data_IF_257448581613
#
_entry.id   IF_257448581613
#
_cell.length_a   1.000
_cell.length_b   1.000
_cell.length_c   1.000
_cell.angle_alpha   90.00
_cell.angle_beta   90.00
_cell.angle_gamma   90.00
#
_symmetry.space_group_name_H-M   'P 1'
#
loop_
_entity.id
_entity.type
_entity.pdbx_description
1 polymer ?
#
# COMPACT_ATOMS: atom_id res chain seq x y z
N UNK A 1 14.67 -12.96 -19.99
CA UNK A 1 14.15 -12.22 -19.53
C UNK A 1 14.17 -12.04 -17.87
N UNK A 2 14.19 -10.70 -17.45
CA UNK A 2 14.49 -10.72 -15.78
C UNK A 2 12.99 -10.67 -15.16
N UNK A 3 13.54 -11.71 -13.93
CA UNK A 3 12.06 -11.72 -13.53
C UNK A 3 12.25 -10.97 -12.35
N UNK A 4 11.26 -10.02 -11.93
CA UNK A 4 10.82 -9.43 -10.82
C UNK A 4 10.04 -9.41 -10.05
N UNK A 5 10.67 -10.29 -8.66
CA UNK A 5 9.98 -10.77 -7.15
C UNK A 5 9.44 -9.27 -6.88
N UNK A 6 8.08 -9.19 -6.68
CA UNK A 6 7.33 -8.03 -5.79
C UNK A 6 6.71 -8.76 -4.54
N UNK A 7 6.86 -8.13 -3.32
CA UNK A 7 6.60 -8.61 -1.85
C UNK A 7 5.17 -7.74 -2.03
N UNK A 8 3.96 -7.89 -1.64
CA UNK A 8 2.58 -6.93 -1.43
C UNK A 8 2.56 -7.61 0.07
N UNK A 9 2.15 -6.40 0.77
CA UNK A 9 2.15 -6.38 2.14
C UNK A 9 1.30 -5.76 2.61
N UNK A 10 0.07 -6.60 3.24
CA UNK A 10 -1.57 -6.53 3.48
C UNK A 10 -1.64 -6.77 4.99
N UNK A 11 -1.84 -5.93 5.75
CA UNK A 11 -2.17 -6.50 6.94
C UNK A 11 -3.20 -5.32 7.99
N UNK A 12 -3.75 -5.68 9.11
CA UNK A 12 -4.55 -4.84 9.84
C UNK A 12 -3.94 -3.68 10.72
N UNK A 13 -4.57 -3.00 11.36
CA UNK A 13 -4.10 -1.73 12.10
C UNK A 13 -3.89 -2.81 13.72
N UNK A 14 -3.09 -2.49 14.23
CA UNK A 14 -2.32 -3.20 15.53
C UNK A 14 -2.52 -2.39 16.58
N UNK A 15 -3.88 -1.62 16.55
CA UNK A 15 -3.96 -0.65 18.09
C UNK A 15 -3.37 0.51 18.01
N UNK A 16 -1.85 0.43 17.14
CA UNK A 16 -0.99 2.15 17.47
C UNK A 16 -0.58 2.14 16.26
N UNK A 17 0.18 3.09 16.29
CA UNK A 17 1.22 3.48 15.04
C UNK A 17 2.19 2.85 14.93
N UNK A 18 2.79 3.13 16.62
CA UNK A 18 4.26 2.22 16.67
C UNK A 18 4.41 0.33 16.37
N UNK A 19 3.12 -0.06 16.81
CA UNK A 19 2.88 -1.42 16.59
C UNK A 19 2.45 -1.61 15.34
N UNK A 20 2.01 -1.05 14.37
CA UNK A 20 1.52 -1.23 13.14
C UNK A 20 3.06 -0.86 12.37
N UNK A 21 3.58 -0.15 12.63
CA UNK A 21 4.91 0.06 11.68
C UNK A 21 5.69 -1.23 12.24
N UNK A 22 5.79 -1.30 13.24
CA UNK A 22 6.85 -2.18 13.63
C UNK A 22 6.30 -3.68 12.66
N UNK A 23 5.02 -4.01 13.08
CA UNK A 23 4.55 -5.29 11.88
C UNK A 23 5.04 -5.25 10.56
N UNK A 24 4.65 -4.26 10.04
CA UNK A 24 5.08 -3.74 8.47
C UNK A 24 6.16 -3.86 8.17
N UNK A 25 7.33 -3.69 9.07
CA UNK A 25 8.68 -4.17 9.04
C UNK A 25 9.01 -5.53 9.36
N UNK A 26 8.61 -6.14 9.99
CA UNK A 26 8.76 -7.45 10.09
C UNK A 26 8.08 -8.40 9.04
N UNK A 27 6.92 -7.92 8.13
CA UNK A 27 6.46 -8.46 6.87
C UNK A 27 7.90 -8.31 5.89
N UNK A 28 8.12 -6.94 5.90
CA UNK A 28 9.25 -6.41 4.93
C UNK A 28 9.79 -7.52 4.80
N UNK A 29 10.63 -7.41 6.07
CA UNK A 29 12.08 -8.21 5.97
C UNK A 29 12.18 -9.53 5.55
N UNK A 30 10.54 -10.13 6.11
CA UNK A 30 10.06 -12.06 5.07
C UNK A 30 9.93 -11.67 4.34
N UNK A 31 10.02 -10.80 3.13
CA UNK A 31 9.82 -10.58 1.61
C UNK A 31 11.13 -10.40 1.14
N UNK A 32 11.61 -9.60 2.07
CA UNK A 32 13.14 -9.17 1.27
C UNK A 32 14.00 -10.61 1.66
N UNK A 33 13.40 -11.56 2.79
CA UNK A 33 14.19 -12.47 2.86
C UNK A 33 13.99 -13.89 1.70
N UNK A 34 12.80 -13.95 1.44
CA UNK A 34 12.13 -14.63 -0.11
C UNK A 34 12.82 -13.63 -1.20
N UNK A 35 13.92 -12.79 -1.08
CA UNK A 35 13.95 -12.06 -2.47
C UNK A 35 13.62 -11.32 -3.01
N UNK A 36 12.31 -10.73 -2.82
CA UNK A 36 11.56 -9.58 -3.28
C UNK A 36 12.10 -8.50 -3.67
N UNK A 37 12.80 -7.42 -4.68
CA UNK A 37 13.24 -6.78 -4.61
C UNK A 37 12.43 -5.20 -4.88
N UNK A 38 11.39 -5.66 -5.18
CA UNK A 38 9.90 -4.35 -4.95
C UNK A 38 9.64 -4.64 -3.90
N UNK A 39 8.51 -4.03 -2.88
CA UNK A 39 7.89 -4.36 -1.94
C UNK A 39 6.69 -3.26 -1.85
N UNK A 40 5.42 -3.58 -2.00
CA UNK A 40 4.34 -2.28 -1.46
C UNK A 40 4.01 -2.70 -0.89
N UNK A 41 3.36 -1.50 0.10
CA UNK A 41 2.36 -1.37 1.39
C UNK A 41 0.86 -0.68 0.82
N UNK A 42 0.00 -1.26 1.67
CA UNK A 42 -1.05 -0.88 1.22
C UNK A 42 -1.43 0.77 1.50
N UNK A 43 -2.78 1.06 1.32
CA UNK A 43 -3.10 2.65 1.53
C UNK A 43 -2.75 3.19 3.00
N UNK A 44 -2.07 4.73 3.43
CA UNK A 44 -2.28 4.77 4.40
C UNK A 44 -1.63 3.80 5.71
N UNK A 45 -1.03 2.70 5.99
CA UNK A 45 -0.79 1.49 6.03
C UNK A 45 -0.21 1.51 7.48
N UNK A 46 -0.11 3.19 8.31
CA UNK A 46 0.09 3.07 9.81
C UNK A 46 -0.55 3.39 10.70
N UNK A 47 -1.77 3.61 10.22
CA UNK A 47 -2.84 4.25 11.30
C UNK A 47 -4.22 3.06 10.41
N UNK A 48 -5.22 3.00 11.57
CA UNK A 48 -6.64 2.70 11.17
C UNK A 48 -6.90 3.48 10.04
N UNK A 49 -7.56 2.86 8.75
CA UNK A 49 -8.29 3.80 8.16
C UNK A 49 -9.41 4.97 8.61
N UNK A 50 -8.96 6.02 9.23
CA UNK A 50 -9.04 7.24 9.94
C UNK A 50 -10.50 7.96 9.06
N UNK A 51 -10.50 7.88 7.57
CA UNK A 51 -11.16 8.93 6.60
C UNK A 51 -12.85 7.99 6.54
N UNK A 52 -13.38 7.15 7.61
CA UNK A 52 -14.63 6.65 8.07
C UNK A 52 -15.25 7.81 8.35
N UNK A 53 -14.68 8.91 9.02
CA UNK A 53 -15.58 9.89 9.63
C UNK A 53 -14.66 11.16 9.56
N UNK A 54 -15.77 12.77 9.33
CA UNK A 54 -14.38 13.60 9.64
C UNK A 54 -14.19 14.33 10.98
N UNK A 55 -13.11 14.12 11.14
CA UNK A 55 -12.24 14.43 12.33
C UNK A 55 -11.34 15.42 12.23
N UNK A 56 -11.20 16.63 12.92
CA UNK A 56 -10.24 17.49 12.79
C UNK A 56 -8.96 16.60 13.36
N UNK A 57 -8.98 16.57 14.29
CA UNK A 57 -7.84 15.54 15.03
C UNK A 57 -7.08 14.50 14.38
N UNK A 58 -7.79 14.13 13.36
CA UNK A 58 -7.13 13.23 13.01
C UNK A 58 -6.14 13.63 11.90
N UNK A 59 -6.08 15.25 11.71
CA UNK A 59 -4.73 16.23 10.88
C UNK A 59 -3.77 15.66 11.74
N UNK A 60 -3.39 15.55 12.82
CA UNK A 60 -2.28 15.45 14.13
C UNK A 60 -1.49 14.23 13.12
N UNK A 61 -2.60 12.93 12.83
CA UNK A 61 -1.35 12.02 12.14
C UNK A 61 -0.36 12.41 11.25
N UNK A 62 -0.27 13.76 10.23
CA UNK A 62 0.25 14.04 8.95
C UNK A 62 1.06 14.73 9.79
N UNK A 63 1.39 15.21 11.64
CA UNK A 63 2.83 15.59 11.77
C UNK A 63 3.92 15.34 11.89
N UNK A 64 3.91 13.81 11.55
CA UNK A 64 5.08 13.21 11.81
C UNK A 64 5.75 12.72 10.13
N UNK A 65 5.16 13.40 9.17
CA UNK A 65 5.28 13.17 7.91
C UNK A 65 6.92 12.99 7.61
N UNK A 66 7.84 14.33 8.18
CA UNK A 66 9.03 14.01 7.92
C UNK A 66 9.81 13.08 8.27
N UNK A 67 9.22 12.47 9.41
CA UNK A 67 9.97 11.08 10.62
C UNK A 67 9.41 10.18 9.89
N UNK A 68 8.29 10.17 8.89
CA UNK A 68 7.87 9.04 8.17
C UNK A 68 8.65 9.22 7.37
N UNK A 69 9.45 9.73 6.78
CA UNK A 69 9.75 9.58 5.69
C UNK A 69 11.39 9.23 5.72
N UNK A 70 12.13 9.50 6.52
CA UNK A 70 12.99 8.74 7.16
C UNK A 70 13.45 7.72 7.99
N UNK A 71 12.23 6.99 8.51
CA UNK A 71 11.60 5.70 8.77
C UNK A 71 12.19 4.76 7.66
N UNK A 72 10.98 5.07 6.61
CA UNK A 72 10.86 4.26 5.19
C UNK A 72 12.01 4.40 4.53
N UNK A 73 12.95 5.83 4.44
CA UNK A 73 14.17 5.33 3.80
C UNK A 73 15.00 4.59 4.51
N UNK A 74 15.20 4.42 5.58
CA UNK A 74 16.22 3.37 6.66
C UNK A 74 15.41 2.45 6.24
N UNK A 75 14.26 1.90 6.29
CA UNK A 75 13.66 0.44 6.05
C UNK A 75 14.33 0.10 4.63
N UNK A 76 13.75 0.78 3.48
CA UNK A 76 14.50 0.68 2.03
C UNK A 76 15.74 0.19 1.96
N UNK A 77 16.91 0.82 2.30
CA UNK A 77 18.08 0.97 2.69
C UNK A 77 19.06 -0.41 3.46
N UNK A 78 18.03 -0.51 4.84
CA UNK A 78 18.58 -1.42 5.67
C UNK A 78 17.84 -2.90 4.32
N UNK A 79 16.52 -3.18 4.31
CA UNK A 79 16.68 -4.49 3.56
C UNK A 79 17.28 -4.55 1.91
N UNK A 80 17.22 -3.53 1.39
CA UNK A 80 18.07 -3.27 -0.20
C UNK A 80 16.95 -3.44 -1.15
N UNK A 81 15.83 -3.18 -1.24
CA UNK A 81 14.25 -3.37 -1.73
C UNK A 81 13.65 -1.68 -2.26
N UNK A 82 13.43 -1.97 -3.13
CA UNK A 82 12.47 -0.81 -4.14
C UNK A 82 11.09 -0.84 -3.05
N UNK A 83 10.72 0.41 -2.12
CA UNK A 83 9.76 0.37 -1.43
C UNK A 83 8.67 1.12 -1.84
N UNK A 84 7.31 1.27 -1.96
CA UNK A 84 6.11 1.88 -1.74
C UNK A 84 5.50 1.60 -0.75
N UNK A 85 5.56 3.18 -0.57
CA UNK A 85 4.89 3.31 1.02
C UNK A 85 3.34 4.09 0.16
N UNK A 86 2.54 4.60 1.08
CA UNK A 86 1.13 5.06 1.12
C UNK A 86 1.60 6.04 2.91
N UNK A 87 1.45 7.68 2.45
CA UNK A 87 1.83 8.41 3.55
C UNK A 87 0.71 9.46 3.70
N UNK A 88 0.23 10.01 5.05
CA UNK A 88 -0.61 11.12 5.42
C UNK A 88 0.35 12.59 5.03
N UNK A 89 0.81 13.43 3.88
CA UNK A 89 1.35 14.67 3.70
C UNK A 89 0.54 15.70 4.38
N UNK A 90 1.56 16.22 5.62
CA UNK A 90 1.65 17.68 5.53
C UNK A 90 2.29 18.69 4.56
N UNK A 91 1.99 19.13 3.61
CA UNK A 91 2.86 20.08 2.87
C UNK A 91 2.95 21.44 3.20
N UNK A 92 1.59 22.09 3.31
CA UNK A 92 1.89 23.13 4.44
C UNK A 92 0.77 23.15 5.13
N UNK A 93 0.80 24.81 5.92
CA UNK A 93 -0.77 24.48 6.97
C UNK A 93 -2.06 24.47 6.39
N UNK A 94 -2.78 23.79 6.37
CA UNK A 94 -4.24 23.37 6.15
C UNK A 94 -4.43 22.89 4.47
N UNK A 95 -2.99 22.41 4.31
CA UNK A 95 -2.35 21.68 2.77
C UNK A 95 -1.96 20.22 2.79
N UNK A 96 -3.14 19.21 2.83
CA UNK A 96 -2.79 17.92 3.02
C UNK A 96 -3.14 17.04 1.88
N UNK A 97 -2.02 16.11 1.92
CA UNK A 97 -2.34 14.94 1.07
C UNK A 97 -2.35 13.10 0.93
N UNK A 98 -2.90 12.48 0.49
CA UNK A 98 -2.94 11.41 0.46
C UNK A 98 -1.65 10.31 -0.74
N UNK A 99 -0.03 10.31 -0.20
CA UNK A 99 0.62 10.34 -0.98
C UNK A 99 2.03 9.18 -1.11
N UNK A 100 1.56 8.44 -2.42
CA UNK A 100 2.92 7.58 -2.03
C UNK A 100 4.30 7.71 -2.28
N UNK A 101 4.90 7.30 -1.92
CA UNK A 101 6.10 7.86 -1.42
C UNK A 101 7.12 6.38 -1.94
N UNK A 102 8.08 6.66 -3.19
CA UNK A 102 8.87 5.57 -3.66
C UNK A 102 10.78 5.87 -2.94
N UNK A 103 10.73 5.14 -2.32
CA UNK A 103 11.91 4.81 -2.40
C UNK A 103 13.21 3.70 -2.26
N UNK A 104 14.26 3.94 -3.06
CA UNK A 104 15.27 3.09 -3.66
C UNK A 104 15.95 2.35 -2.30
N UNK A 105 16.84 1.48 -3.39
CA UNK A 105 17.10 0.38 -2.28
C UNK A 105 18.73 1.07 -1.65
N UNK A 106 18.64 2.21 -1.74
CA UNK A 106 20.27 2.89 -1.22
C UNK A 106 19.30 4.18 0.06
N UNK A 107 17.77 3.37 0.49
CA UNK A 107 17.04 4.53 1.13
C UNK A 107 16.85 6.04 0.73
N UNK A 108 16.96 6.52 -0.92
CA UNK A 108 16.56 7.71 -1.06
C UNK A 108 15.46 7.59 -1.90
N UNK A 109 14.64 9.21 -1.88
CA UNK A 109 13.43 9.24 -2.43
C UNK A 109 13.82 9.20 -3.75
N UNK A 110 12.95 7.98 -4.44
CA UNK A 110 13.45 7.97 -5.81
C UNK A 110 11.98 8.85 -6.45
N UNK A 111 11.02 8.84 -6.61
CA UNK A 111 9.80 10.10 -6.16
C UNK A 111 8.59 9.93 -5.67
N UNK A 112 7.66 11.08 -5.71
CA UNK A 112 6.34 11.24 -4.93
C UNK A 112 5.14 10.82 -5.89
N UNK A 113 3.87 10.44 -5.15
CA UNK A 113 2.70 10.69 -6.88
C UNK A 113 1.26 10.83 -5.44
N UNK A 114 0.96 11.98 -5.30
CA UNK A 114 -0.28 12.66 -4.39
C UNK A 114 -1.57 12.43 -5.73
N UNK A 115 -2.42 11.16 -4.41
CA UNK A 115 -3.68 10.80 -5.02
C UNK A 115 -4.51 12.04 -5.86
N UNK A 116 -4.83 11.26 -6.90
CA UNK A 116 -5.57 12.52 -8.27
C UNK A 116 -6.96 12.65 -7.69
N UNK A 117 -7.70 11.68 -7.31
CA UNK A 117 -8.59 11.00 -7.64
C UNK A 117 -9.20 10.74 -5.81
N UNK A 118 -9.67 11.77 -5.06
CA UNK A 118 -10.38 11.77 -3.70
C UNK A 118 -11.64 11.11 -4.00
N UNK A 119 -12.12 10.14 -2.98
CA UNK A 119 -13.09 9.55 -3.06
C UNK A 119 -13.77 10.94 -2.06
N UNK A 120 -15.42 10.81 -2.00
CA UNK A 120 -16.24 11.17 -0.68
C UNK A 120 -17.65 10.53 -0.85
N UNK A 121 -17.34 9.33 -0.52
CA UNK A 121 -18.62 8.72 -0.13
C UNK A 121 -18.68 8.13 0.95
N UNK A 122 -19.92 7.27 1.54
CA UNK A 122 -19.82 6.99 3.24
C UNK A 122 -19.00 6.12 3.46
N UNK A 123 -18.45 6.32 4.72
CA UNK A 123 -17.17 6.00 5.32
C UNK A 123 -15.49 5.87 4.33
N UNK A 124 -15.70 7.22 3.20
CA UNK A 124 -14.54 7.29 2.74
C UNK A 124 -14.55 8.76 2.14
N UNK A 125 -15.14 9.36 3.62
CA UNK A 125 -14.68 11.15 3.38
C UNK A 125 -13.08 11.69 3.23
N UNK A 126 -12.57 11.33 2.44
CA UNK A 126 -10.98 11.70 2.24
C UNK A 126 -11.36 12.94 1.58
N UNK A 127 -12.30 13.70 1.04
CA UNK A 127 -12.04 15.26 0.59
C UNK A 127 -12.27 15.91 1.64
N UNK A 128 -12.52 15.56 2.62
CA UNK A 128 -12.00 16.21 4.56
C UNK A 128 -11.04 16.93 4.27
N UNK A 129 -9.96 15.35 4.39
CA UNK A 129 -8.68 15.40 4.55
C UNK A 129 -7.58 15.87 3.90
N UNK A 130 -7.67 15.22 2.52
CA UNK A 130 -6.83 15.24 1.46
C UNK A 130 -7.27 16.76 0.24
N UNK A 131 -6.20 17.03 -0.13
CA UNK A 131 -6.37 17.86 -1.33
C UNK A 131 -5.82 17.04 -2.21
N UNK A 132 -6.94 17.04 -3.50
CA UNK A 132 -5.82 16.14 -4.77
C UNK A 132 -4.78 16.46 -5.32
N UNK A 133 -4.10 15.73 -5.91
CA UNK A 133 -2.68 15.81 -5.92
C UNK A 133 -2.47 16.74 -7.32
N UNK A 134 -1.29 17.21 -7.19
CA UNK A 134 -0.76 17.63 -8.22
C UNK A 134 0.67 17.77 -9.30
N UNK A 135 1.38 16.50 -8.85
CA UNK A 135 1.82 16.25 -9.28
C UNK A 135 2.03 15.15 -10.58
N UNK A 136 0.80 15.23 -11.62
CA UNK A 136 0.08 14.85 -12.62
C UNK A 136 0.32 13.33 -12.40
N UNK A 137 0.25 12.48 -13.43
CA UNK A 137 0.74 10.74 -13.92
C UNK A 137 2.08 10.85 -14.06
N UNK A 138 2.96 10.73 -13.60
CA UNK A 138 4.48 10.71 -14.06
C UNK A 138 5.13 9.21 -13.89
N UNK A 139 5.30 8.48 -13.96
CA UNK A 139 6.20 7.46 -13.86
C UNK A 139 7.69 7.56 -12.78
N UNK A 140 7.57 6.72 -11.84
CA UNK A 140 9.09 6.93 -11.17
C UNK A 140 9.96 6.09 -11.64
N UNK A 141 10.91 6.61 -11.92
CA UNK A 141 12.33 5.76 -12.08
C UNK A 141 12.93 4.72 -11.23
N UNK A 142 13.35 3.70 -11.28
CA UNK A 142 13.61 3.27 -10.15
C UNK A 142 14.75 1.98 -10.29
N UNK A 143 15.39 1.70 -9.53
CA UNK A 143 16.63 0.32 -10.24
C UNK A 143 15.59 -1.40 -10.42
N UNK A 144 14.48 -0.95 -10.32
CA UNK A 144 13.79 -2.18 -10.67
C UNK A 144 12.37 -1.69 -11.63
N UNK A 145 12.63 -0.86 -12.18
CA UNK A 145 11.40 -0.38 -13.55
C UNK A 145 11.17 0.87 -12.87
N UNK A 146 10.50 1.33 -14.45
CA UNK A 146 9.11 2.51 -14.22
C UNK A 146 8.21 2.15 -13.64
N UNK A 147 7.81 2.44 -12.88
CA UNK A 147 6.69 2.51 -11.52
C UNK A 147 5.66 3.43 -11.87
N UNK A 148 4.44 2.93 -12.45
CA UNK A 148 3.51 3.96 -12.51
C UNK A 148 3.01 3.97 -10.97
N UNK A 149 2.52 4.68 -9.84
CA UNK A 149 2.90 4.87 -9.34
C UNK A 149 1.11 5.66 -8.90
N UNK A 150 0.09 5.08 -8.49
CA UNK A 150 -2.03 5.81 -8.24
C UNK A 150 -1.91 4.60 -6.86
N UNK A 151 -2.98 5.73 -6.49
CA UNK A 151 -3.57 5.43 -5.26
C UNK A 151 -4.88 5.11 -5.02
N UNK A 152 -5.24 3.66 -4.50
CA UNK A 152 -6.83 3.41 -4.42
C UNK A 152 -7.78 4.23 -5.58
N UNK A 153 -8.28 5.10 -4.86
CA UNK A 153 -9.59 5.77 -5.77
C UNK A 153 -9.24 5.79 -7.67
N UNK A 154 -7.62 5.58 -7.67
CA UNK A 154 -7.18 6.23 -8.91
C UNK A 154 -7.44 5.53 -9.86
N UNK A 155 -7.73 4.12 -9.32
CA UNK A 155 -7.56 2.64 -9.86
C UNK A 155 -8.84 2.82 -10.77
N UNK A 156 -10.42 3.42 -10.84
CA UNK A 156 -11.61 3.37 -10.66
C UNK A 156 -11.76 4.43 -12.33
N UNK A 157 -10.37 5.31 -12.67
CA UNK A 157 -9.95 6.15 -13.39
C UNK A 157 -9.46 5.39 -14.76
N UNK A 158 -9.56 5.01 -16.14
CA UNK A 158 -9.05 4.78 -16.53
C UNK A 158 -8.10 5.50 -17.51
N UNK A 159 -8.27 6.59 -17.44
CA UNK A 159 -7.19 7.95 -17.94
C UNK A 159 -5.88 8.18 -17.21
N UNK A 160 -5.58 7.79 -15.75
CA UNK A 160 -4.79 7.73 -14.86
C UNK A 160 -4.13 6.57 -15.33
N UNK A 161 -4.08 5.32 -15.55
CA UNK A 161 -3.60 4.13 -15.60
C UNK A 161 -3.12 4.26 -17.50
N UNK A 162 -3.83 5.05 -17.94
CA UNK A 162 -3.31 5.14 -19.74
C UNK A 162 -2.25 6.28 -19.51
N UNK A 163 -2.91 7.47 -19.06
CA UNK A 163 -1.31 8.27 -18.83
C UNK A 163 -0.27 7.54 -18.31
N UNK A 164 0.12 6.94 -17.69
CA UNK A 164 1.21 6.50 -17.06
C UNK A 164 1.69 5.55 -17.69
N UNK A 165 0.95 4.64 -18.41
CA UNK A 165 1.50 3.65 -19.90
C UNK A 165 2.10 4.98 -20.53
N UNK A 166 1.12 5.71 -20.95
CA UNK A 166 2.20 6.20 -22.40
C UNK A 166 3.04 6.98 -22.31
N UNK A 167 3.34 7.06 -20.74
CA UNK A 167 4.81 7.87 -20.02
C UNK A 167 5.85 6.65 -19.91
N UNK A 168 5.42 5.91 -20.02
CA UNK A 168 6.16 4.19 -20.31
C UNK A 168 6.25 3.79 -19.07
N UNK A 169 5.42 4.07 -18.37
CA UNK A 169 5.48 2.95 -16.83
C UNK A 169 5.38 1.11 -17.56
N UNK A 170 6.49 0.83 -16.80
CA UNK A 170 6.58 -0.56 -16.75
C UNK A 170 5.74 -1.61 -15.71
N UNK A 171 5.03 -0.92 -14.60
CA UNK A 171 4.15 -1.63 -13.91
C UNK A 171 3.65 -0.49 -13.40
N UNK A 172 1.95 -1.00 -12.67
CA UNK A 172 0.90 -0.09 -12.63
C UNK A 172 1.09 -0.56 -10.93
N UNK A 173 0.81 0.49 -10.26
CA UNK A 173 0.91 -0.12 -8.52
C UNK A 173 -0.20 0.78 -7.90
N UNK A 174 -1.00 -0.09 -7.06
CA UNK A 174 -2.09 0.82 -6.61
C UNK A 174 -1.81 -0.14 -4.91
N UNK A 175 -1.24 1.07 -3.97
CA UNK A 175 -1.82 1.20 -2.78
C UNK A 175 -3.12 1.13 -2.47
N UNK A 176 -4.21 0.31 -1.69
CA UNK A 176 -5.90 0.57 -1.60
C UNK A 176 -5.95 0.37 -0.09
N UNK A 177 -7.01 1.17 0.30
CA UNK A 177 -7.53 0.98 1.48
C UNK A 177 -9.12 1.19 1.03
N UNK A 178 -9.60 -0.49 0.30
CA UNK A 178 -10.92 -0.53 -0.07
C UNK A 178 -11.89 -1.61 1.07
N UNK A 179 -13.01 -1.66 1.41
CA UNK A 179 -13.73 -2.72 2.30
C UNK A 179 -15.07 -2.66 1.70
N UNK A 180 -15.71 -3.60 2.01
CA UNK A 180 -17.37 -3.87 2.12
C UNK A 180 -18.02 -2.92 3.87
N UNK A 181 -19.33 -2.42 3.34
CA UNK A 181 -19.58 -3.02 4.70
C UNK A 181 -20.49 -3.92 5.39
N UNK A 182 -20.34 -4.16 6.67
CA UNK A 182 -20.73 -5.46 7.43
C UNK A 182 -22.53 -6.06 7.41
N UNK A 183 -23.06 -4.16 6.75
CA UNK A 183 -24.63 -5.06 6.58
C UNK A 183 -24.71 -5.10 5.17
N UNK A 184 -23.81 -5.20 4.38
CA UNK A 184 -24.09 -5.34 2.64
C UNK A 184 -24.18 -7.13 2.74
N UNK A 185 -25.18 -7.33 2.31
CA UNK A 185 -25.30 -9.05 1.61
C UNK A 185 -24.28 -9.79 0.57
N UNK A 186 -24.11 -10.96 0.26
CA UNK A 186 -23.32 -11.34 0.12
C UNK A 186 -23.06 -11.04 -1.44
N UNK A 187 -24.57 -11.14 -2.34
CA UNK A 187 -24.05 -10.74 -3.24
C UNK A 187 -23.74 -9.49 -4.13
N UNK A 188 -24.09 -8.07 -3.18
CA UNK A 188 -23.41 -6.94 -2.98
C UNK A 188 -21.72 -7.08 -2.93
N UNK A 189 -21.41 -7.99 -1.94
CA UNK A 189 -19.87 -8.00 -1.81
C UNK A 189 -19.47 -8.82 -2.87
N UNK A 190 -20.11 -9.18 -3.61
CA UNK A 190 -19.41 -10.35 -4.53
C UNK A 190 -19.45 -9.70 -6.12
N UNK A 191 -20.45 -8.80 -6.05
CA UNK A 191 -20.39 -7.79 -7.18
C UNK A 191 -19.41 -6.44 -7.22
N UNK A 192 -19.29 -6.25 -5.98
CA UNK A 192 -17.76 -5.39 -5.72
C UNK A 192 -16.51 -5.46 -6.22
N UNK A 193 -16.71 -6.90 -5.50
CA UNK A 193 -15.11 -7.36 -5.60
C UNK A 193 -14.60 -8.04 -7.19
N UNK A 194 -16.08 -8.17 -8.21
CA UNK A 194 -15.61 -8.54 -9.32
C UNK A 194 -15.87 -7.19 -10.08
N UNK A 195 -16.34 -6.20 -9.94
CA UNK A 195 -16.28 -5.05 -10.57
C UNK A 195 -14.72 -4.43 -10.26
N UNK A 196 -14.15 -4.62 -8.88
CA UNK A 196 -12.88 -4.08 -8.41
C UNK A 196 -11.51 -5.05 -9.30
N UNK A 197 -11.62 -6.54 -9.50
CA UNK A 197 -10.78 -7.27 -10.45
C UNK A 197 -11.03 -6.75 -11.69
N UNK A 198 -12.06 -6.82 -12.26
CA UNK A 198 -12.72 -6.30 -13.59
C UNK A 198 -11.40 -5.34 -13.80
N UNK A 199 -11.73 -3.91 -13.12
CA UNK A 199 -11.01 -2.76 -13.57
C UNK A 199 -9.63 -2.81 -13.59
N UNK A 200 -8.90 -3.92 -12.36
CA UNK A 200 -7.75 -4.09 -12.77
C UNK A 200 -7.08 -5.18 -13.75
N UNK A 201 -8.26 -5.74 -14.25
CA UNK A 201 -8.17 -6.70 -15.74
C UNK A 201 -8.05 -5.40 -16.41
N UNK A 202 -8.62 -4.94 -16.25
CA UNK A 202 -8.80 -3.90 -17.85
C UNK A 202 -7.50 -2.90 -17.93
N UNK A 203 -7.06 -2.77 -16.64
CA UNK A 203 -5.83 -2.07 -17.57
C UNK A 203 -4.86 -2.89 -17.27
N UNK A 204 -4.64 -4.00 -16.82
CA UNK A 204 -3.84 -4.35 -17.44
C UNK A 204 -3.47 -4.77 -19.05
N UNK A 205 -4.80 -5.50 -19.47
CA UNK A 205 -4.95 -5.42 -20.98
C UNK A 205 -4.99 -4.63 -21.83
N UNK A 206 -5.54 -3.46 -21.21
CA UNK A 206 -5.52 -2.62 -22.40
C UNK A 206 -4.39 -1.20 -22.88
N UNK A 207 -3.49 -1.51 -21.38
CA UNK A 207 -1.97 -1.13 -21.80
C UNK A 207 -0.86 -2.08 -22.01
N UNK A 208 -1.20 -3.50 -21.55
CA UNK A 208 -0.28 -4.52 -22.25
C UNK A 208 0.81 -4.51 -20.73
N UNK A 209 0.33 -3.60 -19.61
CA UNK A 209 1.02 -3.63 -18.39
C UNK A 209 0.50 -4.54 -17.37
N UNK A 210 1.61 -5.55 -16.83
CA UNK A 210 1.20 -5.63 -15.53
C UNK A 210 1.13 -5.11 -13.98
N UNK A 211 -0.12 -5.41 -13.32
CA UNK A 211 -1.08 -4.50 -12.47
C UNK A 211 -0.46 -5.25 -11.10
N UNK A 212 -0.56 -3.94 -10.29
CA UNK A 212 -0.15 -4.87 -8.84
C UNK A 212 -1.24 -3.93 -8.06
N UNK A 213 -2.20 -4.75 -6.86
CA UNK A 213 -2.94 -4.04 -6.19
C UNK A 213 -2.66 -4.62 -5.14
N UNK A 214 -2.27 -3.83 -3.67
CA UNK A 214 -2.18 -4.13 -2.43
C UNK A 214 -3.38 -3.70 -1.15
N UNK A 215 -4.36 -3.91 -1.39
CA UNK A 215 -5.33 -3.54 0.05
C UNK A 215 -4.75 -4.02 1.29
N UNK A 216 -5.75 -3.10 1.98
CA UNK A 216 -5.86 -3.50 3.32
C UNK A 216 -6.93 -5.00 3.79
N UNK A 217 -6.12 -5.43 5.19
CA UNK A 217 -6.88 -6.63 5.30
C UNK A 217 -7.66 -5.88 7.10
N UNK A 218 -8.73 -7.13 7.28
CA UNK A 218 -8.91 -6.92 8.68
C UNK A 218 -10.67 -6.12 8.84
N UNK A 219 -10.84 -6.28 10.00
CA UNK A 219 -12.34 -5.30 10.21
C UNK A 219 -11.53 -4.08 11.11
N UNK A 220 -12.27 -2.65 10.52
CA UNK A 220 -12.18 -1.69 11.47
C UNK A 220 -13.54 -0.73 11.34
N UNK A 221 -13.72 -0.56 12.53
CA UNK A 221 -15.16 0.11 12.91
C UNK A 221 -14.64 1.62 12.98
N UNK A 222 -15.90 2.14 12.54
CA UNK A 222 -16.01 3.62 12.79
C UNK A 222 -15.40 4.10 14.40
N UNK A 223 -15.67 3.40 15.41
CA UNK A 223 -15.39 3.89 16.70
C UNK A 223 -13.70 3.85 16.86
N UNK A 224 -12.91 3.24 16.21
CA UNK A 224 -11.68 3.66 15.81
C UNK A 224 -11.35 4.64 15.84
N UNK A 225 -12.03 5.91 15.16
CA UNK A 225 -11.88 6.93 14.56
C UNK A 225 -12.15 8.13 15.64
N UNK A 226 -12.85 7.59 17.04
CA UNK A 226 -13.03 7.90 18.07
C UNK A 226 -12.18 7.80 18.87
N UNK A 227 -10.49 7.23 19.10
CA UNK A 227 -9.77 7.03 19.65
C UNK A 227 -8.90 8.10 19.24
N UNK A 228 -8.47 9.15 20.32
CA UNK A 228 -7.54 10.32 19.84
C UNK A 228 -6.35 9.88 19.64
N UNK A 229 -5.74 10.82 18.51
CA UNK A 229 -4.62 10.67 18.05
C UNK A 229 -3.47 10.35 18.60
N UNK A 230 -3.26 10.82 19.60
CA UNK A 230 -2.28 10.32 21.15
C UNK A 230 -2.15 9.46 21.71
N UNK A 231 -3.27 8.91 21.66
CA UNK A 231 -3.46 7.45 22.35
C UNK A 231 -2.82 6.27 21.33
N UNK A 232 -3.11 6.48 20.25
CA UNK A 232 -2.18 5.77 19.28
C UNK A 232 -0.90 6.17 18.44
N UNK A 233 -0.46 7.26 18.63
CA UNK A 233 0.75 7.84 18.70
C UNK A 233 1.61 7.54 20.18
N UNK A 234 0.94 7.67 20.86
CA UNK A 234 1.78 7.47 22.18
C UNK A 234 2.33 6.37 22.41
N UNK A 235 2.06 5.24 22.00
CA UNK A 235 3.16 4.38 21.84
C UNK A 235 4.33 4.10 21.92
N UNK A 236 5.17 5.71 21.75
CA UNK A 236 5.98 6.15 21.03
C UNK A 236 7.59 5.90 21.63
N UNK A 237 7.49 5.01 23.10
CA UNK A 237 8.75 4.98 23.60
C UNK A 237 8.61 3.31 23.32
N UNK A 238 8.21 2.90 22.65
CA UNK A 238 8.48 1.16 21.90
C UNK A 238 9.31 1.62 20.89
N UNK A 239 9.34 2.53 20.20
CA UNK A 239 9.97 2.49 18.98
C UNK A 239 11.44 2.32 18.69
N UNK A 240 11.90 2.67 19.87
CA UNK A 240 13.77 2.68 19.74
C UNK A 240 14.13 1.41 19.95
N UNK A 241 13.39 0.09 20.99
CA UNK A 241 13.60 -0.93 21.36
C UNK A 241 12.92 -2.20 20.53
N UNK A 242 12.47 -1.62 19.49
CA UNK A 242 11.48 -2.12 18.08
C UNK A 242 12.62 -2.54 17.39
N UNK A 243 13.83 -1.23 17.04
CA UNK A 243 14.55 -1.51 16.69
C UNK A 243 15.69 -2.49 16.38
N UNK A 244 15.94 -2.61 18.14
CA UNK A 244 17.01 -3.63 18.05
C UNK A 244 16.21 -4.88 18.58
N UNK A 245 14.99 -5.10 19.21
CA UNK A 245 14.46 -6.30 19.08
C UNK A 245 14.26 -7.29 17.48
N UNK A 246 14.38 -6.35 16.34
CA UNK A 246 14.37 -6.65 15.16
C UNK A 246 15.44 -6.94 14.20
N UNK A 247 16.21 -6.50 15.26
CA UNK A 247 17.70 -6.76 14.66
C UNK A 247 18.31 -8.06 14.91
N UNK A 248 17.58 -8.40 16.04
CA UNK A 248 17.98 -10.05 17.07
C UNK A 248 17.15 -11.14 16.77
N UNK A 249 16.10 -10.66 16.16
CA UNK A 249 15.15 -11.55 15.18
C UNK A 249 15.16 -11.92 13.86
N UNK A 250 15.67 -11.60 13.06
CA UNK A 250 16.05 -11.89 11.51
C UNK A 250 17.31 -12.70 11.78
N UNK A 251 18.30 -12.89 12.98
CA UNK A 251 19.13 -13.96 13.00
C UNK A 251 19.44 -15.16 13.98
N UNK A 252 17.95 -15.18 14.27
CA UNK A 252 17.47 -16.61 14.95
C UNK A 252 16.71 -17.17 13.98
N UNK A 253 16.92 -18.56 13.23
CA UNK A 253 15.48 -19.41 11.81
C UNK A 253 15.00 -20.21 12.65
N UNK A 254 14.08 -19.44 13.67
CA UNK A 254 12.66 -20.09 13.67
C UNK A 254 11.79 -20.47 13.44
N UNK A 255 11.50 -21.59 12.26
CA UNK A 255 10.24 -21.24 11.71
C UNK A 255 8.78 -21.44 12.65
N UNK A 256 8.10 -20.69 12.73
CA UNK A 256 6.65 -20.51 12.42
C UNK A 256 5.65 -20.19 11.56
N UNK A 257 5.01 -21.70 11.72
CA UNK A 257 4.07 -21.28 10.89
C UNK A 257 2.68 -20.34 11.14
N UNK A 258 2.86 -19.32 10.08
CA UNK A 258 1.29 -18.21 10.18
C UNK A 258 1.37 -18.05 8.66
N UNK A 259 0.72 -18.55 7.59
CA UNK A 259 0.21 -18.33 6.23
C UNK A 259 -1.29 -17.66 6.12
N UNK A 260 -1.06 -16.35 6.42
CA UNK A 260 -2.53 -15.28 6.01
C UNK A 260 -2.22 -13.71 6.29
N UNK A 261 -1.26 -13.42 6.06
CA UNK A 261 -0.32 -11.82 6.12
C UNK A 261 0.71 -11.92 4.93
N UNK A 262 0.97 -11.42 3.72
CA UNK A 262 1.40 -10.81 3.03
C UNK A 262 1.53 -11.98 1.79
N UNK A 263 1.34 -11.82 0.49
CA UNK A 263 1.79 -12.74 -0.75
C UNK A 263 2.72 -12.42 -1.13
N UNK A 264 3.76 -13.24 -2.14
CA UNK A 264 4.34 -12.93 -2.91
C UNK A 264 3.97 -13.16 -4.38
N UNK A 265 4.19 -12.52 -5.26
CA UNK A 265 3.45 -12.66 -6.80
C UNK A 265 5.11 -12.61 -7.98
N UNK A 266 5.01 -13.56 -8.64
CA UNK A 266 6.07 -13.60 -9.80
C UNK A 266 5.46 -13.45 -10.99
N UNK A 267 5.96 -12.61 -11.79
CA UNK A 267 5.23 -12.38 -12.92
C UNK A 267 5.95 -13.54 -14.27
N UNK A 268 4.95 -14.34 -14.36
CA UNK A 268 6.24 -14.84 -15.76
C UNK A 268 4.97 -14.58 -17.06
N UNK A 269 5.66 -14.12 -18.34
CA UNK A 269 4.92 -14.25 -19.73
C UNK A 269 3.30 -13.93 -18.75
N UNK A 270 3.09 -13.09 -18.70
CA UNK A 270 1.45 -12.13 -18.21
C UNK A 270 0.71 -13.18 -17.25
N UNK A 271 0.85 -14.04 -16.90
CA UNK A 271 0.17 -14.98 -16.07
C UNK A 271 0.75 -14.92 -14.33
N UNK A 272 -0.13 -14.43 -14.10
CA UNK A 272 0.06 -14.85 -12.39
C UNK A 272 0.21 -16.40 -11.51
N UNK A 273 1.28 -16.25 -10.87
CA UNK A 273 1.60 -17.45 -10.24
C UNK A 273 1.70 -17.32 -8.85
N UNK A 274 0.75 -17.39 -7.58
CA UNK A 274 0.70 -17.94 -6.79
C UNK A 274 1.57 -18.50 -6.20
N UNK A 275 2.33 -18.39 -5.42
CA UNK A 275 3.82 -19.40 -4.83
C UNK A 275 3.38 -19.51 -3.29
N UNK A 276 2.16 -19.31 -2.61
CA UNK A 276 1.42 -19.73 -1.94
C UNK A 276 -0.31 -20.09 -1.95
N UNK A 277 -0.43 -21.22 -2.13
CA UNK A 277 -1.79 -21.91 -1.59
C UNK A 277 -2.73 -21.36 -1.91
N UNK A 278 -3.58 -20.92 -3.53
CA UNK A 278 -5.02 -21.24 -3.85
C UNK A 278 -5.00 -20.93 -5.18
N UNK A 279 -4.91 -21.91 -6.26
CA UNK A 279 -5.04 -21.88 -7.33
C UNK A 279 -6.33 -21.65 -8.04
N UNK A 280 -6.31 -20.04 -8.52
CA UNK A 280 -7.31 -19.88 -9.48
C UNK A 280 -7.35 -20.16 -10.65
N UNK A 281 -7.96 -21.35 -10.99
CA UNK A 281 -8.33 -22.03 -11.87
C UNK A 281 -8.33 -21.33 -13.42
N UNK A 282 -8.26 -20.27 -14.02
CA UNK A 282 -8.43 -19.83 -15.26
C UNK A 282 -9.36 -21.42 -16.14
N UNK A 283 -10.67 -20.62 -17.12
CA UNK A 283 -11.44 -21.65 -17.48
C UNK A 283 -10.40 -21.49 -18.74
N UNK A 284 -10.63 -22.43 -19.85
CA UNK A 284 -9.48 -22.23 -21.37
C UNK A 284 -10.87 -21.64 -22.37
N UNK A 285 -9.51 -20.61 -22.58
CA UNK A 285 -10.36 -19.49 -24.11
C UNK A 285 -10.78 -20.65 -25.16
N UNK A 286 -12.01 -20.64 -25.00
CA UNK A 286 -12.98 -21.17 -26.10
C UNK A 286 -12.82 -20.31 -27.43
N UNK A 287 -12.54 -20.94 -28.75
CA UNK A 287 -11.90 -20.41 -29.70
C UNK A 287 -13.27 -19.41 -30.63
#
# INVERSE_FOLDING_TARGET
MKILKVGLISHKFEGTKARTIAHSIELIARAAVKGAQLIVLQELHQTHYFCQRENTENFDYAQDFERDLRLWSEVAKRFGVVLVSSLFERRAAGLYHNTAVVFERDGRIAGKYRKMHIPDDPQFYEKFYFTPGDLGFEPIDTSVGRLGVLVCWDQWYPEAARAMALRGAELLIYPTAIGWFDGDDEDEKARQLEAWVAVQRGHAVANSLPVVAVNRVGFESAALSEVSPDEILSGGEANLNVRDKILRSADTGGESKILSEGGILSFNNGALTDSGSSAVRTPPATA
#
